data_IF_560719197368
#
_entry.id   IF_560719197368
#
_cell.length_a   1.000
_cell.length_b   1.000
_cell.length_c   1.000
_cell.angle_alpha   90.00
_cell.angle_beta   90.00
_cell.angle_gamma   90.00
#
_symmetry.space_group_name_H-M   'P 1'
#
loop_
_entity.id
_entity.type
_entity.pdbx_description
1 polymer ?
#
# COMPACT_ATOMS: atom_id res chain seq x y z
N UNK A 1 -23.57 28.07 -22.30
CA UNK A 1 -24.81 27.09 -22.63
C UNK A 1 -25.26 26.23 -24.42
N UNK A 2 -24.55 26.62 -24.64
CA UNK A 2 -24.28 26.23 -26.55
C UNK A 2 -23.78 24.78 -26.51
N UNK A 3 -22.83 24.69 -26.11
CA UNK A 3 -22.25 23.04 -25.99
C UNK A 3 -23.36 21.95 -25.37
N UNK A 4 -23.94 22.03 -24.24
CA UNK A 4 -24.93 21.57 -23.66
C UNK A 4 -26.29 21.54 -24.46
N UNK A 5 -27.13 22.33 -25.26
CA UNK A 5 -28.13 22.18 -25.96
C UNK A 5 -27.70 21.60 -26.96
N UNK A 6 -26.67 21.55 -27.93
CA UNK A 6 -26.01 21.03 -28.98
C UNK A 6 -26.20 19.61 -28.88
N UNK A 7 -25.53 19.05 -27.66
CA UNK A 7 -25.01 17.79 -27.73
C UNK A 7 -26.65 17.08 -27.14
N UNK A 8 -27.55 18.03 -26.34
CA UNK A 8 -29.31 17.31 -26.32
C UNK A 8 -30.19 16.87 -27.53
N UNK A 9 -29.56 18.19 -28.63
CA UNK A 9 -30.28 17.98 -29.39
C UNK A 9 -29.85 16.75 -30.24
N UNK A 10 -28.60 16.84 -30.37
CA UNK A 10 -27.82 15.00 -31.55
C UNK A 10 -28.14 14.15 -30.32
N UNK A 11 -28.23 13.84 -29.28
CA UNK A 11 -27.76 12.54 -28.33
C UNK A 11 -28.42 11.54 -28.99
N UNK A 12 -29.26 11.40 -29.94
CA UNK A 12 -30.15 10.37 -30.58
C UNK A 12 -29.44 9.65 -31.83
N UNK A 13 -28.50 10.91 -32.44
CA UNK A 13 -27.50 10.33 -33.94
C UNK A 13 -26.50 9.57 -33.56
N UNK A 14 -26.45 8.40 -33.71
CA UNK A 14 -25.09 7.79 -33.31
C UNK A 14 -24.04 7.98 -34.46
N UNK A 15 -23.70 8.57 -35.01
CA UNK A 15 -23.09 8.85 -35.86
C UNK A 15 -22.41 10.19 -35.53
N UNK A 16 -22.74 10.91 -34.89
CA UNK A 16 -22.69 12.88 -33.85
C UNK A 16 -20.96 12.07 -33.68
N UNK A 17 -20.29 12.60 -34.23
CA UNK A 17 -18.83 12.99 -33.67
C UNK A 17 -18.81 14.31 -33.00
N UNK A 18 -18.74 13.95 -31.72
CA UNK A 18 -18.93 15.66 -30.91
C UNK A 18 -17.51 16.10 -30.79
N UNK A 19 -16.42 15.82 -30.52
CA UNK A 19 -15.23 16.35 -30.87
C UNK A 19 -14.60 16.36 -31.80
N UNK A 20 -15.01 16.05 -33.15
CA UNK A 20 -14.80 17.07 -34.77
C UNK A 20 -15.96 17.90 -34.77
N UNK A 21 -17.49 17.84 -34.23
CA UNK A 21 -17.66 19.10 -34.55
C UNK A 21 -17.76 20.14 -33.49
N UNK A 22 -17.65 19.65 -32.40
CA UNK A 22 -16.93 21.17 -31.52
C UNK A 22 -16.11 21.38 -31.65
N UNK A 23 -14.88 20.82 -31.86
CA UNK A 23 -13.29 21.67 -32.76
C UNK A 23 -13.44 22.48 -34.07
N UNK A 24 -14.48 22.38 -34.48
CA UNK A 24 -14.76 22.87 -36.40
C UNK A 24 -15.93 23.73 -35.76
N UNK A 25 -16.86 24.12 -34.16
CA UNK A 25 -17.88 24.74 -34.15
C UNK A 25 -17.22 25.98 -35.43
N UNK A 26 -18.76 27.04 -35.69
CA UNK A 26 -18.70 27.94 -36.34
C UNK A 26 -18.75 29.35 -35.47
N UNK A 27 -19.11 29.25 -34.16
CA UNK A 27 -18.28 29.88 -32.81
C UNK A 27 -17.30 29.90 -32.79
N UNK A 28 -16.29 30.82 -32.76
CA UNK A 28 -14.89 30.44 -32.04
C UNK A 28 -14.57 30.22 -30.20
N UNK A 29 -15.86 30.62 -29.71
CA UNK A 29 -15.74 30.90 -28.26
C UNK A 29 -16.36 29.22 -27.88
N UNK A 30 -16.88 28.40 -28.95
CA UNK A 30 -17.35 27.26 -28.69
C UNK A 30 -16.02 26.07 -29.38
N UNK A 31 -15.11 26.32 -30.39
CA UNK A 31 -14.45 25.71 -30.91
C UNK A 31 -13.22 26.08 -30.21
N UNK A 32 -12.55 27.05 -29.77
CA UNK A 32 -11.72 27.41 -28.82
C UNK A 32 -11.78 26.67 -27.09
N UNK A 33 -12.87 26.71 -26.42
CA UNK A 33 -13.72 25.99 -25.21
C UNK A 33 -13.42 24.43 -25.60
N UNK A 34 -13.73 24.11 -26.54
CA UNK A 34 -13.44 22.28 -26.84
C UNK A 34 -12.30 21.74 -26.69
N UNK A 35 -11.45 22.71 -27.86
CA UNK A 35 -10.17 22.19 -27.90
C UNK A 35 -8.81 22.78 -26.88
N UNK A 36 -9.42 23.37 -25.69
CA UNK A 36 -8.58 23.65 -24.57
C UNK A 36 -9.08 22.33 -23.54
N UNK A 37 -10.50 22.24 -23.02
CA UNK A 37 -10.89 20.81 -22.65
C UNK A 37 -10.31 19.88 -22.93
N UNK A 38 -9.47 19.21 -24.67
CA UNK A 38 -9.66 18.13 -25.48
C UNK A 38 -7.49 18.71 -24.42
N UNK A 39 -7.23 19.82 -24.52
CA UNK A 39 -6.06 19.60 -24.15
C UNK A 39 -5.53 19.65 -22.84
N UNK A 40 -6.21 19.83 -22.09
CA UNK A 40 -5.73 19.97 -20.24
C UNK A 40 -6.06 18.27 -20.28
N UNK A 41 -4.58 17.93 -20.07
CA UNK A 41 -4.54 17.05 -19.27
C UNK A 41 -4.94 16.41 -17.59
N UNK A 42 -5.80 15.61 -17.75
CA UNK A 42 -6.67 15.89 -16.51
C UNK A 42 -5.43 15.69 -14.99
N UNK A 43 -5.31 16.83 -14.33
CA UNK A 43 -4.87 17.25 -13.30
C UNK A 43 -6.61 17.17 -12.38
N UNK A 44 -5.54 15.88 -11.42
CA UNK A 44 -6.74 15.72 -9.91
C UNK A 44 -7.20 16.95 -9.26
N UNK A 45 -7.83 17.17 -8.90
CA UNK A 45 -8.43 18.64 -8.37
C UNK A 45 -7.70 18.18 -6.85
N UNK A 46 -6.74 20.14 -6.59
CA UNK A 46 -6.05 19.67 -5.66
C UNK A 46 -7.17 20.03 -4.09
N UNK A 47 -8.72 20.13 -4.19
CA UNK A 47 -9.06 19.69 -3.17
C UNK A 47 -9.43 18.38 -2.67
N UNK A 48 -9.08 17.32 -3.09
CA UNK A 48 -9.11 15.76 -3.19
C UNK A 48 -7.46 15.93 -2.49
N UNK A 49 -6.27 16.33 -2.00
CA UNK A 49 -5.08 16.25 -1.23
C UNK A 49 -5.65 16.95 -0.48
N UNK A 50 -5.97 18.38 -0.29
CA UNK A 50 -6.62 18.99 0.84
C UNK A 50 -7.60 18.56 2.27
N UNK A 51 -8.04 17.55 1.55
CA UNK A 51 -9.08 16.97 2.62
C UNK A 51 -8.66 15.78 3.27
N UNK A 52 -7.15 15.38 3.76
CA UNK A 52 -6.90 13.98 3.98
C UNK A 52 -6.98 13.36 3.07
N UNK A 53 -7.73 12.91 2.06
CA UNK A 53 -7.61 11.92 0.88
C UNK A 53 -6.77 11.38 -0.14
N UNK A 54 -5.66 12.22 0.39
CA UNK A 54 -4.34 11.52 -0.01
C UNK A 54 -3.90 10.56 0.48
N UNK A 55 -4.07 9.24 -0.08
CA UNK A 55 -3.76 8.00 0.45
C UNK A 55 -2.33 7.77 -0.46
N UNK A 56 -1.48 8.25 0.59
CA UNK A 56 0.23 7.74 0.35
C UNK A 56 0.55 6.31 -0.72
N UNK A 57 0.56 6.46 -2.07
CA UNK A 57 1.00 5.40 -2.88
C UNK A 57 2.41 4.68 -2.27
N UNK A 58 2.41 3.33 -2.73
CA UNK A 58 3.16 2.34 -1.84
C UNK A 58 5.06 3.33 -2.20
N UNK A 59 4.97 3.13 -3.55
CA UNK A 59 6.13 3.92 -3.79
C UNK A 59 6.55 5.54 -3.32
N UNK A 60 5.62 5.80 -2.94
CA UNK A 60 6.02 7.65 -1.59
C UNK A 60 6.35 6.96 -0.62
N UNK A 61 6.01 5.82 -0.15
CA UNK A 61 6.86 5.62 1.22
C UNK A 61 7.36 4.33 1.57
N UNK A 62 8.15 4.35 0.36
CA UNK A 62 9.55 3.05 0.75
C UNK A 62 10.24 2.87 1.98
N UNK A 63 10.46 3.65 2.21
CA UNK A 63 11.67 4.31 3.01
C UNK A 63 11.02 3.85 4.46
N UNK A 64 9.99 4.41 4.89
CA UNK A 64 9.03 3.27 5.85
C UNK A 64 8.76 2.26 5.75
N UNK A 65 8.10 1.79 4.55
CA UNK A 65 7.08 0.54 4.34
C UNK A 65 8.78 -0.33 3.85
N UNK A 66 9.82 -0.41 3.48
CA UNK A 66 10.51 -1.93 3.51
C UNK A 66 11.14 -1.84 5.06
N UNK A 67 11.90 -0.86 5.95
CA UNK A 67 12.15 -1.68 7.01
C UNK A 67 11.22 -2.15 7.55
N UNK A 68 10.07 -1.66 7.69
CA UNK A 68 8.61 -2.31 8.45
C UNK A 68 8.56 -4.18 7.85
N UNK A 69 8.53 -4.31 6.67
CA UNK A 69 8.54 -5.32 6.22
C UNK A 69 9.92 -6.21 6.81
N UNK A 70 11.10 -5.49 6.56
CA UNK A 70 12.39 -6.66 6.53
C UNK A 70 12.01 -6.73 8.16
N UNK A 71 11.77 -6.13 8.97
CA UNK A 71 11.27 -6.34 10.41
C UNK A 71 10.48 -7.33 11.34
N UNK A 72 9.28 -7.34 10.25
CA UNK A 72 7.85 -8.56 10.34
C UNK A 72 8.62 -9.84 9.51
N UNK A 73 9.79 -9.72 8.45
CA UNK A 73 10.37 -10.97 8.05
C UNK A 73 11.35 -11.48 9.42
N UNK A 74 11.56 -11.12 10.03
CA UNK A 74 13.06 -10.50 11.13
C UNK A 74 12.40 -11.62 12.14
N UNK A 75 11.21 -10.91 12.45
CA UNK A 75 10.34 -11.28 13.58
C UNK A 75 9.60 -13.15 13.46
N UNK A 76 8.99 -13.33 11.85
CA UNK A 76 8.75 -14.32 11.33
C UNK A 76 9.56 -15.60 11.69
N UNK A 77 11.33 -15.15 10.95
CA UNK A 77 12.29 -16.26 11.16
C UNK A 77 12.46 -16.22 13.20
N UNK A 78 12.54 -15.78 13.76
CA UNK A 78 12.48 -15.54 15.14
C UNK A 78 11.54 -16.28 15.76
N UNK A 79 10.30 -16.49 15.97
CA UNK A 79 9.05 -17.45 15.78
C UNK A 79 9.36 -18.56 15.59
N UNK A 80 10.31 -18.98 14.31
CA UNK A 80 10.16 -20.33 13.35
C UNK A 80 11.25 -21.03 14.87
N UNK A 81 12.31 -20.06 14.56
CA UNK A 81 13.41 -20.31 15.66
C UNK A 81 13.41 -20.82 17.03
N UNK A 82 12.43 -19.79 17.54
CA UNK A 82 11.89 -20.31 18.96
C UNK A 82 10.94 -22.02 19.12
N UNK A 83 10.14 -21.57 18.16
CA UNK A 83 9.40 -23.37 18.14
C UNK A 83 10.42 -24.72 18.09
N UNK A 84 11.40 -24.00 17.21
CA UNK A 84 12.37 -25.39 16.78
C UNK A 84 13.23 -25.46 17.88
N UNK A 85 13.12 -24.35 18.86
CA UNK A 85 14.07 -24.90 20.27
C UNK A 85 13.21 -25.40 21.08
N UNK A 86 12.15 -25.08 21.15
CA UNK A 86 10.80 -25.86 21.79
C UNK A 86 10.61 -27.10 21.83
N UNK A 87 10.82 -27.74 20.26
CA UNK A 87 10.51 -28.77 19.87
C UNK A 87 11.83 -29.71 20.64
N UNK A 88 12.83 -29.25 20.44
CA UNK A 88 14.12 -30.09 20.91
C UNK A 88 14.17 -29.96 22.47
N UNK A 89 13.64 -29.11 22.83
CA UNK A 89 13.41 -28.68 24.44
C UNK A 89 12.93 -30.32 24.87
N UNK A 90 11.57 -30.82 24.20
CA UNK A 90 10.43 -31.56 24.51
C UNK A 90 11.40 -32.62 23.96
N UNK A 91 12.16 -32.87 23.34
CA UNK A 91 12.98 -34.33 22.94
C UNK A 91 14.47 -34.63 24.41
N UNK A 92 14.60 -33.64 24.88
CA UNK A 92 15.58 -34.33 25.64
C UNK A 92 15.07 -35.03 26.86
N UNK A 93 15.50 -36.05 26.69
CA UNK A 93 15.22 -37.09 28.32
C UNK A 93 16.42 -36.52 29.09
N UNK A 94 15.32 -36.71 30.53
CA UNK A 94 15.86 -35.97 31.73
C UNK A 94 17.15 -36.79 32.51
N UNK A 95 17.77 -37.81 31.80
CA UNK A 95 18.60 -38.56 32.56
C UNK A 95 20.33 -38.56 32.00
N UNK A 96 20.34 -37.14 30.66
CA UNK A 96 21.85 -37.44 30.09
C UNK A 96 22.32 -35.64 30.27
N UNK A 97 21.60 -34.88 29.93
CA UNK A 97 21.26 -33.66 29.14
C UNK A 97 21.44 -32.33 29.71
N UNK A 98 22.24 -32.16 31.21
CA UNK A 98 22.13 -31.43 32.21
C UNK A 98 22.60 -29.59 31.34
N UNK A 99 23.81 -30.01 30.38
CA UNK A 99 24.53 -28.95 29.80
C UNK A 99 23.81 -28.25 28.54
N UNK A 100 23.43 -29.69 27.86
CA UNK A 100 22.25 -28.94 26.20
C UNK A 100 21.04 -28.33 27.21
N UNK A 101 20.51 -29.09 28.15
CA UNK A 101 19.42 -28.40 28.47
C UNK A 101 19.66 -26.64 28.81
N UNK A 102 20.56 -26.64 29.54
CA UNK A 102 20.77 -24.98 30.09
C UNK A 102 21.26 -24.10 28.75
N UNK A 103 21.93 -24.61 27.73
CA UNK A 103 22.47 -23.61 26.42
C UNK A 103 20.68 -23.31 25.16
N UNK A 104 20.27 -24.25 25.41
CA UNK A 104 18.69 -24.33 24.92
C UNK A 104 17.94 -23.30 25.69
N UNK A 105 17.85 -23.35 26.53
CA UNK A 105 17.03 -22.52 27.79
C UNK A 105 17.89 -20.90 27.57
N UNK A 106 19.26 -20.79 27.42
CA UNK A 106 19.81 -19.75 27.50
C UNK A 106 19.59 -18.93 25.76
N UNK A 107 19.39 -19.53 25.09
CA UNK A 107 19.01 -19.87 23.60
C UNK A 107 17.32 -18.86 23.60
N UNK A 108 17.03 -19.93 23.87
CA UNK A 108 15.37 -19.27 24.11
C UNK A 108 15.60 -17.60 25.02
N UNK A 109 15.75 -17.66 25.68
CA UNK A 109 15.58 -16.63 26.38
C UNK A 109 16.54 -15.31 25.72
N UNK A 110 17.43 -15.28 24.99
CA UNK A 110 18.14 -14.62 24.16
C UNK A 110 17.31 -14.31 22.83
N UNK A 111 16.62 -15.49 22.26
CA UNK A 111 15.26 -14.63 21.05
C UNK A 111 14.00 -14.20 21.67
N UNK A 112 13.36 -14.80 23.05
CA UNK A 112 12.90 -13.79 23.81
C UNK A 112 13.15 -12.23 23.86
N UNK A 113 14.09 -12.07 24.02
CA UNK A 113 14.37 -10.84 24.27
C UNK A 113 14.36 -10.03 22.70
N UNK A 114 14.88 -10.90 21.50
CA UNK A 114 15.17 -9.53 20.36
C UNK A 114 13.35 -9.85 20.04
N UNK A 115 12.81 -10.95 20.04
CA UNK A 115 11.31 -11.18 19.57
C UNK A 115 10.30 -9.67 20.06
N UNK A 116 10.78 -9.53 21.43
CA UNK A 116 10.30 -8.21 22.43
C UNK A 116 10.74 -6.88 21.56
N UNK A 117 12.00 -7.00 21.38
CA UNK A 117 12.27 -5.79 20.48
C UNK A 117 11.61 -5.31 19.59
N UNK A 118 11.81 -6.76 18.58
CA UNK A 118 11.21 -6.38 17.18
C UNK A 118 9.78 -5.91 17.52
N UNK A 119 8.74 -6.68 18.11
CA UNK A 119 7.43 -6.22 18.22
C UNK A 119 7.35 -4.56 19.10
N UNK A 120 8.51 -4.23 19.73
CA UNK A 120 8.26 -3.11 20.09
C UNK A 120 8.57 -1.98 18.97
N UNK A 121 9.17 -2.38 18.02
CA UNK A 121 9.88 -1.32 16.48
C UNK A 121 8.85 -1.62 15.30
N UNK A 122 7.63 -2.46 16.21
CA UNK A 122 6.72 -2.92 15.14
C UNK A 122 5.56 -2.17 15.31
N UNK A 123 5.35 -1.33 16.57
CA UNK A 123 4.22 -0.86 17.43
C UNK A 123 3.35 -1.67 17.88
N UNK A 124 3.73 -3.07 18.39
CA UNK A 124 3.28 -3.76 19.54
C UNK A 124 1.70 -4.38 19.19
N UNK A 125 1.57 -4.36 17.52
CA UNK A 125 0.01 -4.96 16.97
C UNK A 125 0.67 -6.22 16.91
N UNK A 126 -0.35 -6.79 17.55
CA UNK A 126 -0.45 -8.51 17.21
C UNK A 126 -1.09 -8.89 16.07
N UNK A 127 -0.36 -8.69 14.94
CA UNK A 127 -1.24 -9.28 13.96
C UNK A 127 -1.18 -10.59 13.59
N UNK A 128 -2.42 -11.56 14.26
CA UNK A 128 -2.73 -12.48 14.39
C UNK A 128 -2.69 -13.29 13.26
#
# INVERSE_FOLDING_TARGET
RVIFSEIAERLQDESFQAERYFTHHSDNQVSQLASDLLAEKWIESKRWTRGGGHTEKEHEILDQLVPRIVNEFKLRKIKAMHMELEQQLTGIDHMDGESGLFEILAKIQNLKKIEKYLSEKLGSRAII
#
